data_IF_315856397633
#
_entry.id   IF_315856397633
#
_cell.length_a   1.000
_cell.length_b   1.000
_cell.length_c   1.000
_cell.angle_alpha   90.00
_cell.angle_beta   90.00
_cell.angle_gamma   90.00
#
_symmetry.space_group_name_H-M   'P 1'
#
loop_
_entity.id
_entity.type
_entity.pdbx_description
1 polymer ?
#
# COMPACT_ATOMS: atom_id res chain seq x y z
N UNK A 1 21.70 5.74 -2.49
CA UNK A 1 21.06 6.76 -1.93
C UNK A 1 20.29 7.35 -3.14
N UNK A 2 19.04 7.22 -3.34
CA UNK A 2 18.25 7.76 -4.39
C UNK A 2 17.45 9.48 -4.41
N UNK A 3 17.52 9.73 -3.30
CA UNK A 3 16.83 11.08 -2.92
C UNK A 3 16.98 11.54 -1.90
N UNK A 4 17.37 12.94 -1.38
CA UNK A 4 17.23 13.49 -0.55
C UNK A 4 16.15 14.41 -0.87
N UNK A 5 14.97 14.79 0.69
CA UNK A 5 14.55 16.26 0.77
C UNK A 5 15.03 17.23 0.37
N UNK A 6 14.49 18.17 -0.25
CA UNK A 6 15.22 19.93 -0.78
C UNK A 6 14.61 20.47 0.58
N UNK A 7 15.65 21.61 1.03
CA UNK A 7 15.56 22.38 1.61
C UNK A 7 16.33 22.36 2.99
N UNK A 8 16.09 23.58 3.88
CA UNK A 8 17.13 23.21 5.18
C UNK A 8 16.34 23.11 6.14
N UNK A 9 14.97 22.70 6.14
CA UNK A 9 13.99 22.59 7.25
C UNK A 9 13.68 21.50 7.52
N UNK A 10 13.29 21.03 8.72
CA UNK A 10 13.17 19.51 9.20
C UNK A 10 11.57 19.61 9.41
N UNK A 11 11.28 17.63 9.25
CA UNK A 11 11.92 16.77 8.87
C UNK A 11 12.49 16.58 7.61
N UNK A 12 13.50 16.15 7.81
CA UNK A 12 14.03 15.38 6.41
C UNK A 12 14.41 14.21 6.11
N UNK A 13 14.23 13.50 4.73
CA UNK A 13 13.71 12.06 4.55
C UNK A 13 15.08 12.25 3.43
N UNK A 14 15.32 10.37 3.29
CA UNK A 14 16.45 10.11 2.25
C UNK A 14 15.59 9.09 1.71
N UNK A 15 15.23 8.57 0.09
CA UNK A 15 14.89 7.81 -0.28
C UNK A 15 16.40 6.86 -0.61
N UNK A 16 16.14 5.57 -0.40
CA UNK A 16 17.53 4.91 -0.72
C UNK A 16 16.71 3.46 -1.25
N UNK A 17 17.88 2.69 -2.48
CA UNK A 17 17.31 1.31 -2.95
C UNK A 17 18.54 0.52 -2.48
N UNK A 18 17.87 -0.74 -2.40
CA UNK A 18 19.43 -1.93 -1.78
C UNK A 18 18.13 -3.24 -2.49
N UNK A 19 18.87 -3.69 -3.05
CA UNK A 19 18.58 -5.22 -3.22
C UNK A 19 18.28 -6.32 -1.44
N UNK A 20 17.68 -7.11 -1.73
CA UNK A 20 17.15 -8.06 -0.33
C UNK A 20 18.40 -8.82 -0.34
N UNK A 21 18.50 -9.15 0.81
CA UNK A 21 19.31 -10.67 0.87
C UNK A 21 19.53 -11.39 0.22
N UNK A 22 18.85 -12.09 -0.70
CA UNK A 22 18.49 -12.52 -1.49
C UNK A 22 19.35 -12.40 -3.03
N UNK A 23 19.46 -11.33 -3.21
CA UNK A 23 19.28 -10.42 -4.49
C UNK A 23 18.51 -10.54 -5.34
N UNK A 24 17.07 -10.76 -4.92
CA UNK A 24 16.24 -11.17 -5.82
C UNK A 24 15.27 -10.15 -6.25
N UNK A 25 15.42 -8.76 -5.13
CA UNK A 25 13.85 -8.08 -5.32
C UNK A 25 14.82 -6.47 -5.07
N UNK A 26 14.40 -5.52 -5.89
CA UNK A 26 14.66 -4.43 -5.06
C UNK A 26 13.75 -3.58 -3.86
N UNK A 27 14.47 -3.11 -2.58
CA UNK A 27 13.63 -2.86 -1.35
C UNK A 27 13.88 -1.06 -1.61
N UNK A 28 12.87 -0.60 -1.61
CA UNK A 28 12.97 0.54 -1.45
C UNK A 28 12.97 0.97 0.03
N UNK A 29 13.59 2.17 0.65
CA UNK A 29 13.56 2.69 2.16
C UNK A 29 13.28 4.01 2.33
N UNK A 30 13.04 3.88 2.74
CA UNK A 30 13.02 5.91 3.66
C UNK A 30 13.13 5.85 5.25
N UNK A 31 14.03 6.82 4.74
CA UNK A 31 14.69 6.80 6.15
C UNK A 31 14.47 8.67 6.76
N UNK A 32 13.53 9.05 7.85
CA UNK A 32 13.53 10.56 8.14
C UNK A 32 14.56 10.84 9.37
N UNK A 33 14.82 11.97 9.79
CA UNK A 33 15.26 12.70 10.99
C UNK A 33 14.33 14.01 11.24
N UNK A 34 13.80 13.96 12.18
CA UNK A 34 12.69 15.43 12.82
C UNK A 34 13.91 16.43 12.86
N UNK A 35 15.11 16.21 12.89
CA UNK A 35 16.15 17.24 13.55
C UNK A 35 17.17 17.31 13.11
N UNK A 36 17.89 18.36 13.18
CA UNK A 36 19.38 17.91 12.64
C UNK A 36 19.70 17.11 13.58
N UNK A 37 19.83 16.86 15.13
CA UNK A 37 20.43 16.19 16.25
C UNK A 37 19.79 14.74 16.23
N UNK A 38 18.55 14.35 15.73
CA UNK A 38 18.61 13.38 15.57
C UNK A 38 18.93 12.25 14.70
N UNK A 39 19.10 11.05 14.77
CA UNK A 39 19.56 10.10 13.86
C UNK A 39 18.21 10.23 12.83
N UNK A 40 18.60 9.94 11.46
CA UNK A 40 18.14 9.38 10.52
C UNK A 40 17.16 8.25 11.00
N UNK A 41 16.01 7.54 10.97
CA UNK A 41 15.18 6.24 11.48
C UNK A 41 14.58 5.86 10.06
N UNK A 42 14.31 4.42 9.87
CA UNK A 42 13.78 3.89 9.39
C UNK A 42 12.20 3.89 9.76
N UNK A 43 12.04 4.26 8.15
CA UNK A 43 10.46 4.77 8.56
C UNK A 43 9.30 4.35 7.30
N UNK A 44 10.01 3.30 6.40
CA UNK A 44 9.86 2.65 5.47
C UNK A 44 10.49 1.80 4.45
N UNK A 45 10.00 0.51 4.64
CA UNK A 45 10.71 -0.27 4.04
C UNK A 45 9.62 -1.33 2.95
N UNK A 46 9.60 -1.14 2.04
CA UNK A 46 8.63 -1.87 0.69
C UNK A 46 9.77 -2.34 -0.60
N UNK A 47 9.43 -3.77 -0.63
CA UNK A 47 9.57 -4.58 -2.00
C UNK A 47 9.27 -3.36 -3.49
N UNK A 48 9.41 -3.46 -4.17
CA UNK A 48 9.51 -3.09 -5.36
C UNK A 48 8.68 -4.51 -6.42
N UNK A 49 7.40 -3.78 -6.80
CA UNK A 49 6.76 -5.27 -7.36
C UNK A 49 8.16 -5.30 -8.79
N UNK A 50 7.43 -7.05 -9.55
CA UNK A 50 7.91 -7.30 -10.38
C UNK A 50 8.30 -6.58 -11.57
N UNK A 51 9.06 -6.19 -12.60
CA UNK A 51 9.43 -5.01 -13.89
C UNK A 51 8.41 -3.34 -13.32
N UNK A 52 8.28 -3.24 -11.87
CA UNK A 52 8.02 -1.40 -11.87
C UNK A 52 9.40 -1.00 -11.85
N UNK A 53 9.29 0.38 -12.27
CA UNK A 53 10.45 1.48 -12.48
C UNK A 53 10.14 2.76 -11.76
N UNK A 54 11.17 2.85 -10.97
CA UNK A 54 10.79 3.99 -10.62
C UNK A 54 11.75 5.22 -11.50
N UNK A 55 11.00 6.41 -11.86
CA UNK A 55 11.66 7.40 -12.61
C UNK A 55 12.63 8.25 -11.91
N UNK A 56 13.91 8.66 -12.37
CA UNK A 56 15.19 9.56 -11.70
C UNK A 56 14.58 10.08 -10.82
N UNK A 57 15.05 10.65 -9.28
CA UNK A 57 14.59 11.51 -8.64
C UNK A 57 15.21 13.02 -8.68
N UNK A 58 16.06 12.88 -9.88
CA UNK A 58 16.59 14.39 -10.12
C UNK A 58 17.92 14.56 -9.44
N UNK A 59 18.46 15.66 -9.57
CA UNK A 59 19.89 16.14 -9.21
C UNK A 59 19.86 15.76 -7.56
N UNK A 60 20.67 14.80 -7.24
CA UNK A 60 21.11 14.92 -5.95
C UNK A 60 21.07 16.33 -4.64
N UNK A 61 22.17 16.95 -5.66
CA UNK A 61 22.72 18.52 -5.08
C UNK A 61 21.61 19.06 -4.59
N UNK A 62 20.86 19.20 -5.68
CA UNK A 62 19.28 20.11 -5.38
C UNK A 62 18.49 19.21 -3.81
N UNK A 63 18.05 17.81 -4.00
CA UNK A 63 17.40 17.26 -3.25
C UNK A 63 15.95 16.75 -4.09
N UNK A 64 14.76 16.04 -3.75
CA UNK A 64 14.02 16.20 -4.15
C UNK A 64 13.31 16.42 -3.01
N UNK A 65 11.89 16.95 -3.52
CA UNK A 65 11.05 18.44 -2.42
C UNK A 65 10.40 16.68 -1.66
N UNK A 66 10.05 17.18 -0.59
CA UNK A 66 9.45 16.30 0.32
C UNK A 66 8.09 16.23 -0.21
N UNK A 67 7.01 15.34 -0.04
CA UNK A 67 5.35 15.49 -0.36
C UNK A 67 5.42 14.86 1.06
N UNK A 68 4.55 15.31 1.96
CA UNK A 68 4.16 14.99 3.14
C UNK A 68 2.59 15.06 2.85
N UNK A 69 1.54 14.23 4.02
CA UNK A 69 0.03 14.12 3.95
C UNK A 69 -0.13 15.27 4.80
N UNK A 70 0.24 16.10 5.48
CA UNK A 70 0.15 17.29 6.16
C UNK A 70 0.05 18.38 4.93
N UNK A 71 0.17 18.29 3.75
CA UNK A 71 0.68 19.37 2.87
C UNK A 71 -0.57 19.76 2.06
N UNK A 72 -1.87 18.80 1.77
CA UNK A 72 -3.09 19.24 1.39
C UNK A 72 -4.12 18.03 0.92
N UNK A 73 -5.11 18.22 1.25
CA UNK A 73 -6.29 17.06 0.50
C UNK A 73 -6.55 17.53 -1.02
N UNK A 74 -5.90 18.62 -1.78
CA UNK A 74 -6.24 19.89 -2.37
C UNK A 74 -4.62 19.24 -3.62
N UNK A 75 -4.61 18.86 -4.77
CA UNK A 75 -3.81 19.44 -5.71
C UNK A 75 -3.51 20.43 -5.60
N UNK A 76 -2.28 21.09 -5.14
CA UNK A 76 -1.67 22.48 -5.52
C UNK A 76 -2.34 22.89 -6.90
N UNK A 77 -2.06 23.83 -7.46
CA UNK A 77 -2.13 24.36 -8.35
C UNK A 77 -0.65 24.66 -9.15
N UNK A 78 -0.48 23.69 -10.97
CA UNK A 78 0.83 23.76 -10.97
C UNK A 78 2.21 22.87 -9.99
N UNK A 79 0.91 22.12 -9.14
CA UNK A 79 2.24 20.87 -8.13
C UNK A 79 2.31 19.74 -9.41
N UNK A 80 2.17 19.44 -10.73
CA UNK A 80 2.77 18.40 -11.69
C UNK A 80 2.32 16.62 -10.87
N UNK A 81 0.93 16.18 -10.10
CA UNK A 81 0.43 15.68 -9.94
C UNK A 81 -0.82 15.09 -10.07
N UNK A 82 -1.34 14.29 -10.95
CA UNK A 82 -2.54 13.94 -10.75
C UNK A 82 -3.42 13.64 -9.49
N UNK A 83 -3.34 13.54 -8.48
CA UNK A 83 -3.89 13.29 -7.03
C UNK A 83 -2.52 13.92 -5.83
N UNK A 84 -3.33 14.69 -5.22
CA UNK A 84 -2.55 14.59 -3.67
C UNK A 84 -2.18 13.36 -3.51
N UNK A 85 -0.88 12.83 -2.86
CA UNK A 85 -0.43 12.32 -1.72
C UNK A 85 -1.79 11.16 -1.23
N UNK A 86 -2.40 11.73 -0.06
CA UNK A 86 -3.68 11.09 0.62
C UNK A 86 -4.62 10.92 -0.31
N UNK A 87 -5.13 11.58 -0.91
CA UNK A 87 -5.90 11.29 -2.21
C UNK A 87 -5.50 10.14 -2.83
N UNK A 88 -4.51 9.48 -3.49
CA UNK A 88 -3.96 8.91 -4.44
C UNK A 88 -3.76 7.38 -3.59
N UNK A 89 -3.25 7.52 -2.67
CA UNK A 89 -3.44 6.29 -0.92
C UNK A 89 -4.96 5.65 -0.70
N UNK A 90 -5.93 6.83 -0.75
CA UNK A 90 -7.15 6.48 -0.70
C UNK A 90 -7.53 5.80 -1.73
N UNK A 91 -7.81 6.82 -2.65
CA UNK A 91 -8.19 6.37 -4.21
C UNK A 91 -7.83 4.82 -4.57
N UNK A 92 -6.36 4.87 -4.57
CA UNK A 92 -5.68 3.30 -4.46
C UNK A 92 -6.59 2.41 -3.42
N UNK A 93 -6.69 2.47 -2.52
CA UNK A 93 -7.40 1.50 -0.89
C UNK A 93 -8.61 1.29 -2.04
N UNK A 94 -9.40 2.22 -1.92
CA UNK A 94 -10.55 2.06 -2.24
C UNK A 94 -10.90 1.00 -3.48
N UNK A 95 -9.80 1.20 -4.64
CA UNK A 95 -10.26 0.42 -5.57
C UNK A 95 -9.69 -1.61 -5.66
N UNK A 96 -8.68 -1.38 -4.63
CA UNK A 96 -8.92 -2.69 -4.08
C UNK A 96 -9.93 -3.71 -3.45
N UNK A 97 -11.06 -2.94 -3.36
CA UNK A 97 -11.79 -3.98 -2.73
C UNK A 97 -12.47 -4.64 -3.07
N UNK A 98 -13.56 -6.23 -1.96
CA UNK A 98 -14.16 -7.34 -2.90
C UNK A 98 -15.59 -6.89 -1.98
N UNK A 99 -16.51 -6.76 -3.05
CA UNK A 99 -16.78 -6.98 -4.19
C UNK A 99 -16.16 -5.52 -4.89
N UNK A 100 -15.58 -5.86 -6.18
CA UNK A 100 -14.56 -4.59 -6.84
C UNK A 100 -15.52 -3.34 -6.99
N UNK A 101 -15.14 -2.28 -6.69
CA UNK A 101 -16.08 -1.15 -6.25
C UNK A 101 -16.29 -0.36 -8.03
N UNK A 102 -16.94 0.59 -8.62
CA UNK A 102 -16.79 1.22 -10.26
C UNK A 102 -16.14 1.06 -9.83
N UNK A 103 -15.09 1.29 -11.61
CA UNK A 103 -13.58 1.79 -11.95
C UNK A 103 -13.51 3.48 -11.77
N UNK A 104 -12.76 3.16 -10.93
CA UNK A 104 -12.19 5.43 -11.17
C UNK A 104 -10.85 5.51 -11.86
N UNK A 105 -10.96 5.89 -13.31
CA UNK A 105 -9.86 6.12 -13.73
C UNK A 105 -8.46 6.95 -13.50
N UNK A 106 -8.68 7.32 -12.26
CA UNK A 106 -7.57 8.06 -11.88
C UNK A 106 -6.97 7.46 -11.45
N UNK A 107 -6.84 5.78 -11.09
CA UNK A 107 -6.75 4.52 -10.15
C UNK A 107 -5.98 3.67 -11.33
N UNK A 108 -5.08 2.90 -11.35
CA UNK A 108 -4.52 1.69 -12.36
C UNK A 108 -4.31 0.19 -11.21
N UNK A 109 -5.11 -0.53 -11.11
CA UNK A 109 -5.04 -1.97 -10.67
C UNK A 109 -4.61 -3.06 -11.59
N UNK A 110 -3.62 -2.53 -12.27
CA UNK A 110 -3.26 -3.32 -13.10
C UNK A 110 -2.06 -3.96 -12.66
N UNK A 111 -1.56 -3.67 -11.63
CA UNK A 111 -0.35 -4.12 -11.19
C UNK A 111 -0.10 -5.23 -10.38
N UNK A 112 0.61 -5.88 -10.19
CA UNK A 112 0.73 -7.81 -10.16
C UNK A 112 0.23 -7.83 -8.35
N UNK A 113 0.50 -6.51 -7.55
CA UNK A 113 -0.28 -6.67 -6.14
C UNK A 113 -1.65 -6.70 -6.19
N UNK A 114 -2.27 -5.95 -6.90
CA UNK A 114 -3.98 -5.64 -7.08
C UNK A 114 -4.18 -6.65 -7.81
N UNK A 115 -3.55 -7.40 -8.82
CA UNK A 115 -3.69 -8.34 -10.12
C UNK A 115 -3.60 -9.81 -8.64
N UNK A 116 -3.02 -9.96 -7.84
CA UNK A 116 -2.89 -11.11 -7.76
C UNK A 116 -3.77 -10.97 -6.01
N UNK A 117 -3.96 -9.86 -5.60
CA UNK A 117 -5.28 -9.66 -4.26
C UNK A 117 -6.55 -10.16 -5.33
N UNK A 118 -6.96 -9.77 -6.51
CA UNK A 118 -8.38 -9.92 -7.06
C UNK A 118 -8.52 -11.00 -7.58
N UNK A 119 -6.96 -11.68 -8.10
CA UNK A 119 -7.23 -13.60 -8.29
C UNK A 119 -7.47 -13.96 -7.20
N UNK A 120 -6.90 -14.15 -5.92
CA UNK A 120 -6.91 -14.80 -4.54
C UNK A 120 -7.91 -14.57 -4.17
N UNK A 121 -8.71 -13.44 -4.22
CA UNK A 121 -10.48 -13.23 -3.37
C UNK A 121 -10.97 -13.55 -4.39
N UNK A 122 -10.97 -14.01 -5.85
CA UNK A 122 -12.02 -14.50 -6.98
C UNK A 122 -11.86 -15.94 -6.48
N UNK A 123 -10.50 -16.57 -6.45
CA UNK A 123 -10.44 -17.79 -6.27
C UNK A 123 -11.47 -18.24 -4.77
N UNK A 124 -10.58 -17.64 -3.36
CA UNK A 124 -11.90 -18.23 -2.34
C UNK A 124 -12.88 -17.91 -2.47
N UNK A 125 -13.19 -16.91 -2.40
CA UNK A 125 -15.05 -16.60 -2.96
C UNK A 125 -15.83 -18.10 -3.47
N UNK A 126 -15.00 -18.42 -4.91
CA UNK A 126 -15.43 -19.53 -5.54
C UNK A 126 -15.16 -20.71 -4.93
N UNK A 127 -14.13 -21.37 -3.63
CA UNK A 127 -14.41 -22.22 -2.91
C UNK A 127 -14.78 -22.22 -1.95
N UNK A 128 -15.50 -20.74 -1.26
CA UNK A 128 -16.54 -20.90 -0.78
C UNK A 128 -17.98 -21.07 -0.91
N UNK A 129 -18.16 -20.93 -2.24
CA UNK A 129 -19.26 -21.20 -2.94
C UNK A 129 -20.19 -20.70 -2.47
N UNK A 130 -21.70 -21.80 -1.69
CA UNK A 130 -22.62 -21.23 -0.92
C UNK A 130 -22.71 -21.09 0.70
N UNK A 131 -21.22 -21.58 0.76
CA UNK A 131 -21.26 -21.59 2.27
C UNK A 131 -20.56 -20.64 3.37
N UNK A 132 -20.21 -19.73 2.19
CA UNK A 132 -19.46 -18.17 2.90
C UNK A 132 -19.50 -17.05 2.14
N UNK A 133 -19.64 -16.02 2.44
CA UNK A 133 -18.75 -15.02 1.82
C UNK A 133 -17.85 -14.23 2.26
N UNK A 134 -16.81 -13.84 1.00
CA UNK A 134 -15.33 -12.82 1.23
C UNK A 134 -15.74 -11.53 0.80
N UNK A 135 -15.68 -10.71 1.84
CA UNK A 135 -15.10 -9.41 1.52
C UNK A 135 -13.94 -9.03 2.06
N UNK A 136 -13.63 -7.31 1.01
CA UNK A 136 -12.40 -7.15 1.76
C UNK A 136 -12.02 -6.03 1.23
N UNK A 137 -12.00 -5.07 2.31
CA UNK A 137 -11.92 -3.66 2.75
C UNK A 137 -10.49 -2.94 2.80
N UNK A 138 -10.02 -1.84 1.89
CA UNK A 138 -8.71 -1.66 2.66
C UNK A 138 -8.73 -0.15 2.71
N UNK A 139 -8.17 0.42 3.75
CA UNK A 139 -8.25 1.59 4.21
C UNK A 139 -6.39 2.63 4.18
N UNK A 140 -6.64 3.29 3.77
CA UNK A 140 -5.19 4.27 3.73
C UNK A 140 -5.09 4.80 5.46
N UNK A 141 -3.69 5.12 5.25
CA UNK A 141 -2.99 5.63 6.61
C UNK A 141 -3.21 7.06 5.92
N UNK A 142 -4.15 8.12 6.83
CA UNK A 142 -4.36 9.26 6.42
C UNK A 142 -2.89 10.27 6.64
N UNK A 143 -2.35 9.71 7.74
CA UNK A 143 -0.95 10.29 8.44
C UNK A 143 0.22 9.59 8.37
N UNK A 144 1.34 10.37 8.28
CA UNK A 144 2.66 9.98 8.12
C UNK A 144 3.19 9.08 6.72
N UNK A 145 2.33 9.48 5.87
CA UNK A 145 2.99 9.41 5.02
C UNK A 145 4.17 10.13 3.88
N UNK A 146 5.31 9.35 3.21
CA UNK A 146 6.01 9.93 2.87
C UNK A 146 6.39 9.96 1.61
N UNK A 147 6.62 11.25 0.56
CA UNK A 147 6.92 11.32 -0.99
C UNK A 147 7.97 11.83 -0.91
N UNK A 148 8.15 11.69 -2.50
CA UNK A 148 9.27 12.53 -3.02
C UNK A 148 8.97 12.75 -4.34
N UNK A 149 9.07 14.21 -4.58
CA UNK A 149 9.31 14.30 -6.21
C UNK A 149 9.85 13.78 -7.20
N UNK A 150 9.56 13.46 -8.38
CA UNK A 150 10.60 12.65 -9.54
C UNK A 150 10.78 14.18 -10.33
N UNK A 151 11.85 13.78 -11.17
CA UNK A 151 12.29 14.92 -11.84
C UNK A 151 11.61 15.06 -13.21
N UNK A 152 10.62 13.90 -13.23
CA UNK A 152 9.51 13.71 -14.54
C UNK A 152 8.58 14.66 -13.80
N UNK A 153 8.54 15.49 -12.76
CA UNK A 153 7.54 15.99 -11.66
C UNK A 153 6.32 14.95 -11.85
N UNK A 154 6.23 13.85 -11.68
CA UNK A 154 5.48 12.43 -10.95
C UNK A 154 6.00 12.69 -9.38
N UNK A 155 5.59 11.90 -8.41
CA UNK A 155 5.65 11.71 -7.10
C UNK A 155 5.51 10.25 -6.33
N UNK A 156 6.45 9.68 -6.47
CA UNK A 156 6.82 8.31 -5.05
C UNK A 156 6.27 8.83 -3.66
N UNK A 157 4.83 7.65 -3.58
CA UNK A 157 4.18 8.23 -2.29
C UNK A 157 4.12 6.69 -1.68
N UNK A 158 4.87 6.67 -0.26
CA UNK A 158 4.92 5.68 0.67
C UNK A 158 3.42 5.48 1.60
N UNK A 159 2.89 4.72 1.68
CA UNK A 159 1.84 4.75 2.36
C UNK A 159 1.80 3.42 3.13
N UNK A 160 0.31 3.00 4.01
CA UNK A 160 -0.16 1.48 4.47
C UNK A 160 -1.29 1.56 4.66
N UNK A 161 -1.19 0.53 4.09
CA UNK A 161 -3.08 0.04 3.98
C UNK A 161 -3.25 -0.75 5.15
N UNK A 162 -4.65 -0.95 5.39
CA UNK A 162 -5.05 -1.68 6.23
C UNK A 162 -5.99 -2.59 5.88
N UNK A 163 -6.16 -3.54 5.22
CA UNK A 163 -6.72 -4.59 5.17
C UNK A 163 -7.75 -5.33 5.75
N UNK A 164 -9.05 -5.45 5.37
CA UNK A 164 -9.83 -6.15 6.78
C UNK A 164 -10.35 -6.99 5.75
N UNK A 165 -10.07 -8.59 6.01
CA UNK A 165 -10.88 -9.54 5.16
C UNK A 165 -12.13 -10.04 6.09
N UNK A 166 -13.43 -10.19 5.65
CA UNK A 166 -14.26 -10.68 6.23
C UNK A 166 -14.74 -11.93 5.62
N UNK A 167 -15.41 -13.32 6.44
CA UNK A 167 -15.49 -14.20 5.78
C UNK A 167 -16.71 -14.64 6.43
N UNK A 168 -17.94 -14.05 5.92
CA UNK A 168 -19.27 -14.52 6.42
C UNK A 168 -19.98 -15.75 6.28
N UNK A 169 -19.85 -16.42 7.00
CA UNK A 169 -20.25 -18.11 7.16
C UNK A 169 -22.62 -17.85 6.45
N UNK A 170 -22.40 -18.42 5.70
CA UNK A 170 -24.21 -18.54 4.59
C UNK A 170 -24.81 -19.03 5.59
N UNK A 171 -26.23 -18.62 5.74
CA UNK A 171 -27.30 -19.39 6.15
C UNK A 171 -27.39 -20.69 6.13
N UNK A 172 -26.85 -21.42 5.11
CA UNK A 172 -27.33 -22.91 4.27
C UNK A 172 -25.87 -23.55 5.75
N UNK A 173 -24.96 -23.49 5.94
CA UNK A 173 -23.82 -23.79 6.25
C UNK A 173 -24.13 -23.95 7.67
N UNK A 174 -23.48 -25.05 8.77
CA UNK A 174 -22.95 -24.70 10.14
C UNK A 174 -22.05 -23.91 10.32
N UNK A 175 -20.79 -24.47 9.46
CA UNK A 175 -19.67 -24.13 10.01
C UNK A 175 -18.81 -24.01 8.74
N UNK A 176 -17.91 -23.17 8.41
CA UNK A 176 -16.83 -23.48 7.81
C UNK A 176 -15.25 -23.75 8.52
N UNK A 177 -14.59 -24.59 7.88
CA UNK A 177 -13.21 -25.26 8.10
C UNK A 177 -12.51 -24.40 7.89
N UNK A 178 -11.41 -23.69 8.94
CA UNK A 178 -10.32 -22.87 8.76
C UNK A 178 -8.74 -23.25 8.39
N UNK A 179 -8.24 -22.79 7.35
CA UNK A 179 -6.65 -23.40 7.27
C UNK A 179 -5.92 -23.38 8.46
N UNK A 180 -5.00 -24.07 7.87
CA UNK A 180 -3.72 -24.40 9.32
C UNK A 180 -3.02 -22.54 9.38
N UNK A 181 -3.29 -21.48 9.04
CA UNK A 181 -2.49 -20.46 8.69
C UNK A 181 -3.49 -19.04 9.84
N UNK A 182 -5.10 -19.75 8.79
CA UNK A 182 -6.34 -18.54 9.98
C UNK A 182 -6.19 -19.14 11.15
N UNK A 183 -6.45 -20.78 11.54
CA UNK A 183 -6.44 -21.64 13.03
C UNK A 183 -5.30 -20.55 13.52
N UNK A 184 -3.61 -20.91 13.23
CA UNK A 184 -2.91 -19.92 14.01
C UNK A 184 -2.66 -18.76 14.37
N UNK A 185 -3.71 -17.97 13.67
CA UNK A 185 -3.86 -16.52 14.15
C UNK A 185 -5.01 -16.14 14.90
N UNK A 186 -6.24 -17.16 14.35
CA UNK A 186 -7.43 -17.20 15.30
C UNK A 186 -7.49 -17.76 16.29
N UNK A 187 -6.69 -18.65 16.90
CA UNK A 187 -6.50 -19.69 17.66
C UNK A 187 -8.24 -20.68 17.35
N UNK A 188 -8.43 -20.51 16.14
CA UNK A 188 -9.97 -21.36 16.04
C UNK A 188 -9.52 -22.73 14.49
N UNK A 189 -10.08 -23.64 15.05
CA UNK A 189 -10.00 -24.63 13.64
C UNK A 189 -11.48 -24.58 12.98
N UNK A 190 -12.42 -23.78 13.08
CA UNK A 190 -13.84 -23.78 12.34
C UNK A 190 -14.65 -22.49 12.75
N UNK A 191 -15.14 -21.83 12.03
CA UNK A 191 -15.92 -20.29 12.33
C UNK A 191 -17.59 -21.09 11.96
N UNK A 192 -18.40 -20.54 12.98
CA UNK A 192 -19.92 -20.88 12.96
C UNK A 192 -20.42 -19.51 12.15
N UNK A 193 -20.29 -18.14 12.20
CA UNK A 193 -21.02 -16.58 12.03
C UNK A 193 -19.92 -16.31 11.43
N UNK A 194 -18.44 -15.73 11.33
CA UNK A 194 -17.55 -15.03 10.25
C UNK A 194 -16.09 -15.03 11.13
N UNK A 195 -15.22 -14.54 10.30
CA UNK A 195 -13.85 -14.54 10.30
C UNK A 195 -13.32 -13.45 9.66
N UNK A 196 -12.59 -12.49 10.55
CA UNK A 196 -12.30 -11.17 10.55
C UNK A 196 -11.00 -11.75 10.31
N UNK A 197 -9.83 -10.84 9.00
CA UNK A 197 -8.47 -11.20 9.52
C UNK A 197 -8.38 -9.77 8.95
N UNK A 198 -7.23 -9.43 9.71
CA UNK A 198 -6.76 -8.18 9.24
C UNK A 198 -4.98 -7.98 8.94
N UNK A 199 -4.76 -7.38 7.69
CA UNK A 199 -2.94 -7.47 7.06
C UNK A 199 -2.89 -5.73 7.23
N UNK A 200 -1.40 -5.54 7.12
CA UNK A 200 -1.12 -4.64 6.74
C UNK A 200 -0.19 -4.77 5.30
N UNK A 201 -0.38 -3.33 4.54
CA UNK A 201 -0.28 -3.58 3.42
C UNK A 201 0.79 -2.22 3.03
N UNK A 202 2.13 -2.09 3.45
CA UNK A 202 2.83 -1.35 3.04
C UNK A 202 2.83 -0.85 1.25
N UNK A 203 2.25 0.53 0.64
CA UNK A 203 2.15 0.67 -1.01
C UNK A 203 3.35 1.40 -1.02
N UNK A 204 4.34 1.16 -2.44
CA UNK A 204 4.45 2.31 -2.70
C UNK A 204 3.66 2.93 -4.07
N UNK A 205 3.08 4.26 -4.03
CA UNK A 205 2.76 4.33 -5.29
C UNK A 205 3.61 5.41 -5.95
N UNK A 206 3.21 5.14 -7.45
CA UNK A 206 3.84 6.39 -8.32
C UNK A 206 2.35 7.12 -9.04
N UNK A 207 2.92 8.61 -8.73
CA UNK A 207 1.44 9.20 -9.01
C UNK A 207 2.16 10.60 -9.60
N UNK A 208 1.13 9.78 -11.23
CA UNK A 208 1.83 10.65 -11.92
C UNK A 208 1.62 12.53 -12.18
N UNK A 209 2.06 12.64 -12.80
CA UNK A 209 2.17 13.79 -13.69
C UNK A 209 0.68 13.90 -14.41
N UNK A 210 0.54 13.03 -15.43
CA UNK A 210 -0.69 12.70 -16.51
C UNK A 210 -0.91 11.38 -16.38
N UNK A 211 -2.27 10.84 -16.44
CA UNK A 211 -2.76 9.37 -16.06
C UNK A 211 -2.93 8.87 -14.81
N UNK A 212 -3.08 7.68 -14.33
CA UNK A 212 -3.56 6.80 -13.08
C UNK A 212 -2.67 6.17 -12.23
N UNK A 213 -2.37 6.56 -10.85
CA UNK A 213 -1.80 6.43 -10.04
C UNK A 213 -2.13 4.84 -10.65
N UNK A 214 -0.55 4.06 -10.09
CA UNK A 214 -0.40 2.73 -9.68
C UNK A 214 0.90 2.04 -9.16
N UNK A 215 0.57 1.33 -8.19
CA UNK A 215 1.42 0.63 -7.13
C UNK A 215 2.75 0.62 -7.95
N UNK A 216 3.84 0.14 -7.41
CA UNK A 216 5.55 0.51 -7.99
C UNK A 216 5.89 -0.46 -6.81
N UNK A 217 5.87 -0.75 -5.21
CA UNK A 217 6.25 -1.19 -4.61
C UNK A 217 4.97 -2.14 -3.77
N UNK A 218 4.82 -3.45 -3.10
CA UNK A 218 3.59 -3.19 -2.19
C UNK A 218 4.38 -4.93 -1.62
N UNK A 219 3.70 -4.91 -0.29
CA UNK A 219 3.81 -6.61 0.67
C UNK A 219 2.83 -6.31 1.40
N UNK A 220 2.20 -7.99 1.77
CA UNK A 220 1.25 -8.12 2.89
C UNK A 220 1.71 -8.89 4.08
N UNK A 221 1.18 -8.71 4.96
CA UNK A 221 1.54 -9.00 6.56
C UNK A 221 0.17 -9.10 7.05
N UNK A 222 -0.45 -10.35 7.31
CA UNK A 222 -1.16 -10.81 7.95
C UNK A 222 -0.86 -10.66 9.83
N UNK A 223 -1.61 -9.72 10.51
CA UNK A 223 -1.35 -9.01 11.79
C UNK A 223 -1.98 -9.87 13.17
N UNK A 224 -3.43 -9.81 12.16
CA UNK A 224 -4.56 -10.98 13.34
C UNK A 224 -5.78 -11.28 12.91
N UNK A 225 -6.65 -12.19 13.55
CA UNK A 225 -7.57 -12.81 12.97
C UNK A 225 -8.65 -12.88 14.11
N UNK A 226 -9.95 -13.06 14.04
CA UNK A 226 -10.92 -13.58 15.02
C UNK A 226 -11.93 -14.23 13.78
N UNK A 227 -12.24 -15.58 14.57
CA UNK A 227 -13.21 -16.05 14.24
C UNK A 227 -14.14 -16.45 15.45
N UNK A 228 -15.34 -16.29 14.74
CA UNK A 228 -16.52 -16.87 15.47
C UNK A 228 -17.74 -17.19 15.02
#
# INVERSE_FOLDING_TARGET
MLAISAGREWPRAILAARLDSDGARQMLHVMVSASAVEPFKLVASTPMLPGAQLPAAGDFAAGAPLVSAATTLKVPAGSGVTLAPVQAAQAYAAALAVPAPKANPAVSVKDSFATTLATTAAAQNKALAKLATLTQKHVAATKNLVGFRLADGSAVVFTLLTRTDTIKVGAGAKEIVLPAEYKAITGKAKATKAVTLTSLEPVILLVPSAGAVTAIGAEEILVSGKAS
#
